data_IF_845458671357
#
_entry.id   IF_845458671357
#
_cell.length_a   1.000
_cell.length_b   1.000
_cell.length_c   1.000
_cell.angle_alpha   90.00
_cell.angle_beta   90.00
_cell.angle_gamma   90.00
#
_symmetry.space_group_name_H-M   'P 1'
#
loop_
_entity.id
_entity.type
_entity.pdbx_description
1 polymer ?
#
# COMPACT_ATOMS: atom_id res chain seq x y z
N UNK A 1 12.34 3.68 11.45
CA UNK A 1 11.02 4.31 10.51
C UNK A 1 10.92 3.91 9.22
N UNK A 2 10.78 3.11 8.45
CA UNK A 2 10.93 3.42 6.96
C UNK A 2 9.73 4.01 6.27
N UNK A 3 9.82 4.33 4.99
CA UNK A 3 8.79 5.38 4.09
C UNK A 3 8.68 4.72 3.16
N UNK A 4 8.08 4.16 2.50
CA UNK A 4 7.97 3.79 0.93
C UNK A 4 7.01 4.62 -0.01
N UNK A 5 6.87 4.54 -1.03
CA UNK A 5 5.84 5.44 -2.38
C UNK A 5 5.65 4.68 -3.05
N UNK A 6 4.52 4.26 -3.47
CA UNK A 6 4.12 3.67 -4.72
C UNK A 6 3.17 3.87 -5.71
N UNK A 7 3.60 3.99 -6.82
CA UNK A 7 2.36 4.36 -7.97
C UNK A 7 1.21 3.16 -8.27
N UNK A 8 -0.06 3.36 -7.91
CA UNK A 8 -0.21 2.14 -8.24
C UNK A 8 -1.51 2.21 -9.13
N UNK A 9 -1.52 1.65 -10.03
CA UNK A 9 -2.44 1.17 -11.26
C UNK A 9 -4.23 0.97 -10.85
N UNK A 10 -5.25 1.51 -11.10
CA UNK A 10 -6.27 1.20 -10.85
C UNK A 10 -6.92 1.13 -9.52
N UNK A 11 -6.63 2.24 -9.04
CA UNK A 11 -7.68 2.72 -7.70
C UNK A 11 -8.41 3.97 -8.35
N UNK A 12 -9.41 3.55 -8.54
CA UNK A 12 -10.71 3.96 -9.29
C UNK A 12 -11.90 4.47 -7.99
N UNK A 13 -12.32 3.91 -6.74
CA UNK A 13 -12.71 4.24 -6.03
C UNK A 13 -12.79 3.88 -4.70
N UNK A 14 -13.28 4.19 -3.59
CA UNK A 14 -13.14 4.23 -1.93
C UNK A 14 -13.23 2.85 -1.56
N UNK A 15 -14.19 1.88 -2.22
CA UNK A 15 -13.99 0.31 -1.74
C UNK A 15 -12.22 -0.47 -2.07
N UNK A 16 -11.76 0.26 -3.35
CA UNK A 16 -10.45 -0.49 -3.60
C UNK A 16 -9.75 0.36 -2.82
N UNK A 17 -9.39 1.84 -2.71
CA UNK A 17 -8.75 2.37 -1.50
C UNK A 17 -8.79 2.01 -0.54
N UNK A 18 -9.78 1.42 0.10
CA UNK A 18 -9.84 0.79 1.88
C UNK A 18 -9.36 -0.61 1.62
N UNK A 19 -9.72 -1.50 1.05
CA UNK A 19 -9.42 -2.67 0.30
C UNK A 19 -7.53 -2.78 0.52
N UNK A 20 -7.03 -1.70 -0.14
CA UNK A 20 -5.62 -1.53 0.25
C UNK A 20 -4.78 -1.57 1.31
N UNK A 21 -5.86 -0.39 2.07
CA UNK A 21 -4.79 0.11 3.40
C UNK A 21 -5.31 -1.15 4.33
N UNK A 22 -6.53 -1.91 4.18
CA UNK A 22 -7.23 -2.75 5.25
C UNK A 22 -6.59 -3.81 4.86
N UNK A 23 -5.62 -4.21 4.06
CA UNK A 23 -4.74 -5.27 3.66
C UNK A 23 -3.19 -5.12 4.16
N UNK A 24 -3.17 -3.74 3.94
CA UNK A 24 -1.51 -3.13 4.53
C UNK A 24 -1.19 -2.72 5.83
N UNK A 25 -2.72 -2.52 6.51
CA UNK A 25 -2.46 -2.53 8.09
C UNK A 25 -2.04 -3.88 8.75
N UNK A 26 -2.60 -5.17 8.01
CA UNK A 26 -2.63 -5.98 8.55
C UNK A 26 -0.93 -6.83 8.98
N UNK A 27 -0.60 -6.31 8.07
CA UNK A 27 1.14 -6.65 8.23
C UNK A 27 1.41 -6.05 9.10
N UNK A 28 2.16 -7.16 10.15
CA UNK A 28 3.11 -6.84 11.65
C UNK A 28 4.29 -5.99 11.27
N UNK A 29 4.44 -4.05 11.73
CA UNK A 29 5.25 -3.15 12.06
C UNK A 29 5.17 -2.35 10.61
N UNK A 30 3.46 -2.27 10.15
CA UNK A 30 2.84 -1.17 9.54
C UNK A 30 2.39 -0.04 10.41
N UNK A 31 2.63 1.42 10.56
CA UNK A 31 2.20 1.81 11.34
C UNK A 31 1.55 3.47 10.84
N UNK A 32 1.35 3.00 9.41
CA UNK A 32 0.32 4.09 8.63
C UNK A 32 0.61 3.74 7.07
N UNK A 33 -0.47 4.13 6.63
CA UNK A 33 -0.87 3.83 5.20
C UNK A 33 -1.76 5.08 4.63
N UNK A 34 -1.57 5.28 3.46
CA UNK A 34 -1.94 6.81 2.98
C UNK A 34 -2.50 6.33 1.75
N UNK A 35 -3.76 6.10 1.06
CA UNK A 35 -3.75 6.23 -0.19
C UNK A 35 -4.33 7.84 -0.41
N UNK A 36 -3.73 7.90 -2.31
CA UNK A 36 -4.66 9.12 -2.45
C UNK A 36 -4.96 8.61 -4.12
N UNK A 37 -5.99 8.81 -4.47
CA UNK A 37 -6.87 8.15 -5.22
C UNK A 37 -6.75 9.17 -6.86
N UNK A 38 -6.48 10.90 -6.34
CA UNK A 38 -6.23 11.34 -7.78
C UNK A 38 -5.34 11.47 -8.36
N UNK A 39 -4.04 10.56 -7.46
CA UNK A 39 -2.71 11.09 -8.09
C UNK A 39 -2.32 8.94 -8.29
N UNK A 40 -3.22 8.31 -7.53
CA UNK A 40 -2.79 7.10 -7.87
C UNK A 40 -1.91 6.28 -6.89
N UNK A 41 -1.55 6.60 -5.82
CA UNK A 41 -0.08 6.37 -5.09
C UNK A 41 -0.92 6.25 -3.54
N UNK A 42 0.51 4.88 -3.29
CA UNK A 42 0.10 4.96 -1.97
C UNK A 42 1.42 4.74 -1.34
N UNK A 43 1.53 5.23 -0.05
CA UNK A 43 2.69 5.91 1.08
C UNK A 43 2.47 4.87 1.54
N UNK A 44 3.12 4.12 2.43
CA UNK A 44 3.44 3.45 3.56
C UNK A 44 4.41 3.45 4.50
N UNK A 45 4.45 3.84 6.00
CA UNK A 45 5.19 3.54 6.97
C UNK A 45 5.45 2.63 7.85
N UNK A 46 6.37 2.30 7.97
CA UNK A 46 6.73 0.87 8.65
C UNK A 46 7.89 0.74 9.24
N UNK A 47 8.01 -0.11 10.22
CA UNK A 47 9.23 -0.67 10.78
C UNK A 47 9.44 -2.35 10.69
N UNK A 48 10.17 -2.83 11.55
CA UNK A 48 10.62 -4.26 12.07
C UNK A 48 9.21 -4.94 12.28
N UNK A 49 8.82 -6.16 11.91
CA UNK A 49 9.48 -6.61 10.98
C UNK A 49 9.06 -6.48 9.66
N UNK A 50 7.95 -5.64 9.12
CA UNK A 50 8.01 -5.05 8.30
C UNK A 50 8.72 -4.96 7.13
N UNK A 51 9.08 -5.35 5.64
CA UNK A 51 9.47 -5.44 4.67
C UNK A 51 8.75 -4.68 3.74
N UNK A 52 9.80 -4.06 2.70
CA UNK A 52 9.35 -3.54 1.40
C UNK A 52 8.88 -4.48 0.51
N UNK A 53 9.86 -5.78 0.66
CA UNK A 53 8.90 -6.80 0.07
C UNK A 53 7.28 -7.20 0.41
N UNK A 54 6.80 -7.55 0.98
CA UNK A 54 5.93 -7.52 1.76
C UNK A 54 4.67 -6.64 1.44
N UNK A 55 5.17 -5.77 1.84
CA UNK A 55 4.41 -4.54 1.36
C UNK A 55 4.01 -4.54 -0.38
N UNK A 56 5.22 -4.74 -0.91
CA UNK A 56 4.51 -4.78 -2.31
C UNK A 56 3.84 -5.84 -3.20
N UNK A 57 4.47 -6.91 -2.11
CA UNK A 57 3.30 -8.05 -2.72
C UNK A 57 1.99 -7.84 -2.56
N UNK A 58 1.81 -7.74 -1.31
CA UNK A 58 0.34 -7.59 -0.30
C UNK A 58 -0.25 -6.02 -1.74
N UNK A 59 0.37 -5.49 -1.71
CA UNK A 59 -0.42 -4.37 -2.83
C UNK A 59 -0.75 -5.42 -4.05
N UNK A 60 0.20 -6.05 -4.57
CA UNK A 60 -0.37 -6.88 -5.77
C UNK A 60 -1.46 -7.96 -5.57
N UNK A 61 -1.10 -8.38 -4.45
CA UNK A 61 -2.35 -9.18 -4.09
C UNK A 61 -3.48 -8.82 -4.08
N UNK A 62 -3.56 -7.54 -3.73
CA UNK A 62 -4.88 -6.63 -4.09
C UNK A 62 -5.81 -7.01 -5.77
N UNK A 63 -4.94 -7.29 -6.60
CA UNK A 63 -4.79 -7.11 -7.69
C UNK A 63 -4.82 -6.11 -8.69
N UNK A 64 -3.71 -5.16 -7.79
CA UNK A 64 -3.17 -3.82 -8.39
C UNK A 64 -1.92 -4.20 -8.68
N UNK A 65 -0.92 -3.51 -9.90
CA UNK A 65 -0.02 -3.26 -10.17
C UNK A 65 0.26 -2.11 -9.55
N UNK A 66 1.85 -2.15 -9.40
CA UNK A 66 2.76 -1.32 -9.10
C UNK A 66 3.16 -0.82 -10.10
N UNK A 67 3.00 0.86 -10.60
CA UNK A 67 3.90 1.09 -11.63
C UNK A 67 5.67 1.72 -11.15
N UNK A 68 6.62 1.22 -11.75
CA UNK A 68 8.37 1.63 -11.47
C UNK A 68 8.58 2.68 -12.07
#
# INVERSE_FOLDING_TARGET
>A
MEREHYMVNGIVNENMKTQIKNALEKIEGVDNVCVDMARGSVEVIYNKPATEQEIRSCIENTGHKIEE
#
